data_IF_365175497737
#
_entry.id   IF_365175497737
#
_cell.length_a   1.000
_cell.length_b   1.000
_cell.length_c   1.000
_cell.angle_alpha   90.00
_cell.angle_beta   90.00
_cell.angle_gamma   90.00
#
_symmetry.space_group_name_H-M   'P 1'
#
loop_
_entity.id
_entity.type
_entity.pdbx_description
1 polymer ?
#
# COMPACT_ATOMS: atom_id res chain seq x y z
N UNK A 1 -12.62 -1.60 3.78
CA UNK A 1 -12.47 -3.38 4.45
C UNK A 1 -11.95 -3.47 5.55
N UNK A 2 -9.95 -2.85 5.88
CA UNK A 2 -9.79 -2.86 6.95
C UNK A 2 -10.19 -1.68 7.73
N UNK A 3 -10.80 -1.69 9.41
CA UNK A 3 -10.60 -0.80 10.30
C UNK A 3 -12.48 -0.78 9.94
N UNK A 4 -13.02 0.27 9.54
CA UNK A 4 -14.25 0.45 9.55
C UNK A 4 -15.72 0.37 8.42
N UNK A 5 -14.38 -0.35 7.30
CA UNK A 5 -15.21 -1.28 6.59
C UNK A 5 -15.64 -2.65 6.63
N UNK A 6 -14.99 -3.04 8.05
CA UNK A 6 -15.30 -3.97 7.68
C UNK A 6 -16.71 -4.89 7.84
N UNK A 7 -16.84 -5.97 7.28
CA UNK A 7 -18.37 -6.49 6.82
C UNK A 7 -18.52 -8.06 7.07
N UNK A 8 -19.17 -8.52 8.18
CA UNK A 8 -19.51 -10.06 8.32
C UNK A 8 -19.14 -10.92 6.80
N UNK A 9 -19.47 -10.48 5.97
CA UNK A 9 -19.36 -11.82 4.21
C UNK A 9 -17.68 -11.26 4.30
N UNK A 10 -17.20 -10.43 4.73
CA UNK A 10 -15.54 -10.65 4.00
C UNK A 10 -14.75 -12.17 4.26
N UNK A 11 -13.87 -12.59 3.74
CA UNK A 11 -13.20 -13.67 4.06
C UNK A 11 -11.66 -13.33 3.77
N UNK A 12 -10.92 -13.92 4.18
CA UNK A 12 -9.63 -13.81 4.45
C UNK A 12 -9.23 -13.75 2.91
N UNK A 13 -9.35 -14.86 2.08
CA UNK A 13 -9.09 -14.41 0.78
C UNK A 13 -9.82 -13.25 -0.01
N UNK A 14 -10.89 -12.40 0.64
CA UNK A 14 -10.86 -10.98 0.02
C UNK A 14 -10.09 -9.55 1.12
N UNK A 15 -9.86 -10.01 1.81
CA UNK A 15 -9.07 -9.33 2.80
C UNK A 15 -7.14 -9.37 1.92
N UNK A 16 -6.73 -10.81 1.73
CA UNK A 16 -5.67 -10.43 0.94
C UNK A 16 -5.61 -10.51 -0.66
N UNK A 17 -6.93 -10.28 -1.23
CA UNK A 17 -6.98 -9.53 -2.88
C UNK A 17 -7.26 -8.04 -2.28
N UNK A 18 -7.71 -7.76 -1.26
CA UNK A 18 -7.75 -6.37 -0.63
C UNK A 18 -6.21 -5.64 -0.72
N UNK A 19 -5.65 -6.19 -0.04
CA UNK A 19 -3.88 -6.20 0.21
C UNK A 19 -3.04 -6.20 -0.98
N UNK A 20 -2.89 -6.88 -1.95
CA UNK A 20 -2.87 -6.98 -3.28
C UNK A 20 -3.12 -5.81 -3.80
N UNK A 21 -3.85 -5.27 -3.81
CA UNK A 21 -4.66 -4.45 -4.66
C UNK A 21 -3.94 -3.00 -4.24
N UNK A 22 -4.19 -3.20 -2.97
CA UNK A 22 -3.59 -0.84 -2.43
C UNK A 22 -1.80 -1.48 -2.48
N UNK A 23 -1.18 -3.01 -2.49
CA UNK A 23 0.17 -2.95 -3.12
C UNK A 23 0.51 -2.14 -4.47
N UNK A 24 -0.24 -2.70 -5.53
CA UNK A 24 -0.50 -2.38 -6.82
C UNK A 24 -0.98 -0.64 -7.29
N UNK A 25 -1.92 -0.07 -6.47
CA UNK A 25 -2.48 0.98 -6.38
C UNK A 25 -2.72 1.62 -5.08
N UNK A 26 -1.54 2.27 -4.59
CA UNK A 26 -2.13 3.07 -3.18
C UNK A 26 -2.87 4.03 -2.93
N UNK A 27 -3.71 4.08 -2.30
CA UNK A 27 -4.63 5.40 -2.16
C UNK A 27 -3.67 6.37 -1.27
N UNK A 28 -3.65 7.38 -2.26
CA UNK A 28 -3.23 8.61 -1.71
C UNK A 28 -4.35 9.62 -0.93
N UNK A 29 -5.45 9.41 -0.97
CA UNK A 29 -6.82 10.46 -0.78
C UNK A 29 -6.84 10.12 0.73
N UNK A 30 -6.85 9.09 1.63
CA UNK A 30 -6.88 9.43 3.09
C UNK A 30 -5.69 10.73 3.80
N UNK A 31 -6.34 11.68 4.43
CA UNK A 31 -6.02 12.85 4.60
C UNK A 31 -4.94 12.30 5.82
N UNK A 32 -5.41 11.17 6.65
CA UNK A 32 -4.13 10.80 7.39
C UNK A 32 -3.26 10.01 7.30
N UNK A 33 -2.65 9.61 6.06
CA UNK A 33 -1.84 9.62 5.47
C UNK A 33 -0.79 9.70 4.51
N UNK A 34 -1.18 11.16 4.59
CA UNK A 34 0.19 12.12 3.78
C UNK A 34 1.27 12.48 4.59
N UNK A 35 2.40 11.35 4.19
CA UNK A 35 3.76 11.63 4.71
C UNK A 35 4.57 11.48 3.71
N UNK A 36 6.01 11.55 4.23
CA UNK A 36 6.61 11.66 3.05
C UNK A 36 7.03 10.79 1.93
N UNK A 37 7.15 9.59 2.37
CA UNK A 37 6.84 8.67 1.27
C UNK A 37 5.33 9.25 0.05
N UNK A 38 4.10 9.20 0.60
CA UNK A 38 3.11 10.12 -0.07
C UNK A 38 3.51 10.93 -1.13
N UNK A 39 4.31 12.13 -0.27
CA UNK A 39 4.94 13.46 -1.02
C UNK A 39 5.88 12.74 -2.46
N UNK A 40 6.80 11.94 -2.04
CA UNK A 40 7.35 11.29 -2.99
C UNK A 40 7.02 10.53 -3.90
N UNK A 41 5.41 9.67 -3.52
CA UNK A 41 5.23 8.92 -4.68
C UNK A 41 4.49 10.11 -5.47
N UNK A 42 3.98 10.83 -5.10
CA UNK A 42 3.18 11.64 -6.11
C UNK A 42 4.38 13.20 -6.51
N UNK A 43 5.33 13.44 -5.88
CA UNK A 43 5.96 14.54 -6.78
C UNK A 43 7.46 13.67 -7.84
N UNK A 44 7.80 12.18 -7.44
CA UNK A 44 8.59 11.04 -7.90
C UNK A 44 8.52 10.09 -7.88
N UNK A 45 7.59 9.58 -8.22
CA UNK A 45 6.87 8.27 -8.55
C UNK A 45 8.43 7.00 -9.04
N UNK A 46 9.24 7.74 -9.36
CA UNK A 46 10.16 6.73 -10.18
C UNK A 46 11.11 6.52 -9.06
N UNK A 47 11.29 7.65 -8.02
CA UNK A 47 12.24 7.57 -6.91
C UNK A 47 11.70 6.83 -6.11
N UNK A 48 10.35 6.72 -5.50
CA UNK A 48 9.56 6.43 -4.84
C UNK A 48 9.83 4.61 -5.53
N UNK A 49 9.33 4.38 -7.00
CA UNK A 49 9.32 3.26 -7.12
C UNK A 49 10.61 2.25 -6.79
N UNK A 50 11.84 2.77 -6.64
CA UNK A 50 13.19 2.10 -7.03
C UNK A 50 13.64 2.06 -5.19
N UNK A 51 13.58 3.01 -4.35
CA UNK A 51 13.32 2.53 -2.57
C UNK A 51 12.46 1.25 -2.34
N UNK A 52 11.08 1.23 -3.11
CA UNK A 52 10.38 0.33 -3.00
C UNK A 52 10.99 -1.30 -2.95
N UNK A 53 11.35 -1.19 -4.17
CA UNK A 53 12.13 -2.40 -4.60
C UNK A 53 13.49 -2.70 -3.85
N UNK A 54 14.27 -1.78 -3.55
CA UNK A 54 15.37 -1.91 -2.81
C UNK A 54 14.76 -2.48 -1.36
N UNK A 55 14.18 -2.08 -0.77
CA UNK A 55 13.11 -2.45 0.47
C UNK A 55 12.47 -3.81 0.46
N UNK A 56 12.27 -4.14 -0.81
CA UNK A 56 11.15 -5.49 -1.17
C UNK A 56 12.54 -6.65 -1.25
N UNK A 57 13.62 -5.73 -1.70
CA UNK A 57 14.86 -6.96 -1.86
C UNK A 57 15.56 -7.48 -0.44
N UNK A 58 15.57 -6.15 0.30
CA UNK A 58 16.53 -6.26 1.68
C UNK A 58 14.88 -7.04 2.97
N UNK A 59 13.87 -6.24 2.74
CA UNK A 59 13.35 -7.26 4.12
C UNK A 59 11.81 -8.08 3.67
N UNK A 60 11.76 -8.47 2.34
CA UNK A 60 10.68 -9.87 1.75
C UNK A 60 11.72 -10.74 1.28
N UNK A 61 12.68 -10.60 1.01
CA UNK A 61 13.65 -11.82 0.71
C UNK A 61 13.70 -12.85 1.79
N UNK A 62 13.46 -14.31 1.67
CA UNK A 62 13.55 -15.30 2.69
C UNK A 62 14.95 -15.08 3.20
#
# INVERSE_FOLDING_TARGET
MLGNGWAPGFTIPDILMTLWGMLLTPRLDLPDKVNEDTLEYVSNREKFNRKAAEWTISYARK
#
